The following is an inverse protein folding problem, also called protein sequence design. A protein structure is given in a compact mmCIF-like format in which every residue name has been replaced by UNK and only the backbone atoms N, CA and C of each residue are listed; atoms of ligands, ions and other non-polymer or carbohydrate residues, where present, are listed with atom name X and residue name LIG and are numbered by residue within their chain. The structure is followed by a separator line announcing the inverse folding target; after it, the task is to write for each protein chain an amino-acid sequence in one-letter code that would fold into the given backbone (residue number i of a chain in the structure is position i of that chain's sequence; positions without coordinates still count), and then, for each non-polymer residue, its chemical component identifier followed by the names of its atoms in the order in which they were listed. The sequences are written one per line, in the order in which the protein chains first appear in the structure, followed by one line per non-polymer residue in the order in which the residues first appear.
data_IF_843703584695
#
_entry.id   IF_843703584695
#
_cell.length_a   1.000
_cell.length_b   1.000
_cell.length_c   1.000
_cell.angle_alpha   90.00
_cell.angle_beta   90.00
_cell.angle_gamma   90.00
#
_symmetry.space_group_name_H-M   'P 1'
#
loop_
_entity.id
_entity.type
_entity.pdbx_description
1 polymer ?
#
# COMPACT_ATOMS: atom_id res chain seq x y z
N UNK A 1 7.24 -8.31 -6.53
CA UNK A 1 7.18 -9.70 -7.44
C UNK A 1 7.65 -10.07 -7.19
N UNK A 2 8.60 -11.07 -6.19
CA UNK A 2 8.82 -11.86 -5.33
C UNK A 2 8.42 -12.71 -3.88
N UNK A 3 7.85 -12.20 -3.07
CA UNK A 3 7.27 -12.58 -2.46
C UNK A 3 5.84 -13.63 -2.76
N UNK A 4 5.18 -13.22 -4.11
CA UNK A 4 3.87 -14.21 -3.90
C UNK A 4 4.56 -15.27 -5.08
N UNK A 5 5.78 -15.46 -5.19
CA UNK A 5 6.39 -16.42 -5.99
C UNK A 5 6.91 -17.69 -5.17
N UNK A 6 6.96 -17.23 -3.79
CA UNK A 6 7.80 -18.39 -2.75
C UNK A 6 6.03 -18.90 -1.94
N UNK A 7 5.22 -18.35 -2.06
CA UNK A 7 3.80 -19.07 -1.73
C UNK A 7 3.25 -20.12 -2.55
N UNK A 8 3.49 -21.21 -2.77
CA UNK A 8 2.53 -22.09 -4.00
C UNK A 8 1.18 -21.65 -4.12
N UNK A 9 0.64 -20.27 -4.31
CA UNK A 9 -0.55 -19.76 -5.15
C UNK A 9 -0.27 -19.31 -5.91
N UNK A 10 -1.22 -19.84 -7.13
CA UNK A 10 -0.80 -19.70 -8.15
C UNK A 10 -1.91 -18.34 -8.65
N UNK A 11 -1.58 -18.04 -10.36
CA UNK A 11 -2.29 -16.38 -10.62
C UNK A 11 -1.85 -15.42 -9.87
N UNK A 12 -1.03 -15.13 -8.95
CA UNK A 12 -1.09 -13.46 -8.35
C UNK A 12 -1.37 -12.41 -8.39
N UNK A 13 -1.93 -11.73 -8.35
CA UNK A 13 -2.43 -10.64 -8.72
C UNK A 13 -1.90 -9.65 -7.64
N UNK A 14 -1.45 -8.57 -7.64
CA UNK A 14 -0.78 -7.62 -6.80
C UNK A 14 -1.30 -6.10 -7.34
N UNK A 15 -2.36 -5.65 -6.48
CA UNK A 15 -2.72 -3.89 -7.11
C UNK A 15 -2.46 -3.04 -5.81
N UNK A 16 -2.46 -1.27 -6.06
CA UNK A 16 -2.24 -0.72 -5.32
C UNK A 16 -3.05 0.23 -5.62
N UNK A 17 -3.99 0.33 -4.77
CA UNK A 17 -4.38 1.78 -4.39
C UNK A 17 -4.35 3.23 -3.31
N UNK A 18 -3.95 4.20 -3.77
CA UNK A 18 -4.26 5.56 -3.25
C UNK A 18 -5.24 6.23 -2.26
N UNK A 19 -5.31 6.23 -1.19
CA UNK A 19 -6.66 7.06 -0.41
C UNK A 19 -5.90 8.19 -0.06
N UNK A 20 -6.66 9.19 0.08
CA UNK A 20 -6.01 10.65 0.86
C UNK A 20 -7.60 10.80 1.84
N UNK A 21 -7.22 11.21 2.87
CA UNK A 21 -8.17 10.86 3.69
C UNK A 21 -7.63 12.33 4.50
N UNK A 22 -8.77 13.85 4.81
CA UNK A 22 -8.21 14.71 5.00
C UNK A 22 -8.63 15.09 6.86
N UNK A 23 -7.57 14.89 7.33
CA UNK A 23 -8.24 14.92 9.09
C UNK A 23 -8.41 16.20 9.75
N UNK A 24 -9.02 16.93 10.59
CA UNK A 24 -9.01 18.19 11.42
C UNK A 24 -7.90 18.79 12.33
N UNK A 25 -6.84 17.59 12.42
CA UNK A 25 -5.46 18.11 12.91
C UNK A 25 -4.73 17.01 12.65
N UNK A 26 -3.22 16.90 12.83
CA UNK A 26 -2.62 16.29 13.08
C UNK A 26 -2.51 15.15 13.87
N UNK A 27 -3.11 15.40 15.42
CA UNK A 27 -3.43 14.68 16.82
C UNK A 27 -4.37 13.26 16.61
N UNK A 28 -5.41 14.20 15.59
CA UNK A 28 -6.73 12.96 15.38
C UNK A 28 -6.06 11.97 14.66
N UNK A 29 -5.24 12.56 13.26
CA UNK A 29 -4.09 11.78 12.37
C UNK A 29 -3.40 10.55 13.41
N UNK A 30 -2.54 10.95 14.34
CA UNK A 30 -1.93 10.46 14.95
C UNK A 30 -2.26 9.34 16.16
N UNK A 31 -4.04 9.91 16.69
CA UNK A 31 -4.77 8.61 17.54
C UNK A 31 -5.46 7.57 16.61
N UNK A 32 -5.82 8.02 15.06
CA UNK A 32 -6.42 7.33 14.43
C UNK A 32 -4.76 6.11 13.52
N UNK A 33 -3.94 6.49 13.21
CA UNK A 33 -2.76 5.20 13.31
C UNK A 33 -2.41 4.44 14.84
N UNK A 34 -2.41 4.95 15.72
CA UNK A 34 -2.27 4.05 16.61
C UNK A 34 -3.17 2.70 16.96
N UNK A 35 -4.51 3.88 16.57
CA UNK A 35 -5.92 2.68 16.32
C UNK A 35 -5.50 1.48 15.36
N UNK A 36 -5.01 2.03 14.26
CA UNK A 36 -4.36 1.01 13.26
C UNK A 36 -3.38 -0.50 13.87
N UNK A 37 -2.41 0.34 14.70
CA UNK A 37 -1.60 -0.39 15.51
C UNK A 37 -0.19 -0.03 14.46
N UNK A 38 0.03 1.13 14.20
CA UNK A 38 1.03 1.78 13.39
C UNK A 38 2.59 2.29 14.19
N UNK A 39 1.94 2.31 15.24
CA UNK A 39 2.67 2.48 16.36
C UNK A 39 4.03 1.41 16.67
N UNK A 40 3.79 0.16 16.30
CA UNK A 40 4.85 -0.83 16.07
C UNK A 40 5.28 -1.31 15.03
N UNK A 41 5.73 -0.60 14.19
CA UNK A 41 6.45 -0.56 12.85
C UNK A 41 7.78 -0.50 12.57
N UNK A 42 8.49 -0.74 14.09
CA UNK A 42 10.02 -0.04 13.87
C UNK A 42 10.73 -1.31 14.24
N UNK A 43 11.46 -1.76 13.56
CA UNK A 43 12.88 -2.82 14.06
C UNK A 43 13.80 -2.20 14.29
N UNK A 44 13.64 -0.96 14.88
CA UNK A 44 14.99 -0.06 15.76
C UNK A 44 14.01 1.15 16.61
N UNK A 45 13.63 0.72 17.54
CA UNK A 45 13.06 1.44 18.71
C UNK A 45 14.37 2.85 19.05
N UNK A 46 13.70 4.03 18.58
CA UNK A 46 14.61 4.74 19.31
C UNK A 46 13.82 5.20 20.70
N UNK A 47 14.28 6.62 20.85
CA UNK A 47 13.82 7.09 22.78
C UNK A 47 11.92 7.62 21.30
N UNK A 48 11.00 7.06 23.01
CA UNK A 48 10.09 7.59 22.38
C UNK A 48 9.48 9.16 22.58
N UNK A 49 8.54 9.40 21.96
CA UNK A 49 8.06 10.91 21.03
C UNK A 49 8.01 11.11 22.38
N UNK A 50 8.38 12.99 23.00
CA UNK A 50 8.36 13.38 23.82
C UNK A 50 6.76 14.16 23.38
N UNK A 51 6.09 14.77 24.16
CA UNK A 51 5.03 16.14 24.04
C UNK A 51 5.56 17.08 23.24
N UNK A 52 6.67 17.48 23.37
CA UNK A 52 7.17 18.65 22.37
C UNK A 52 7.77 18.13 20.94
N UNK A 53 8.21 17.23 21.27
CA UNK A 53 8.45 16.42 19.40
C UNK A 53 7.28 16.60 18.34
N UNK A 54 6.17 16.21 19.38
CA UNK A 54 4.41 15.72 18.68
C UNK A 54 3.99 17.03 18.41
N UNK A 55 3.90 18.38 19.17
CA UNK A 55 3.61 19.55 19.08
C UNK A 55 4.89 20.67 17.79
N UNK A 56 5.67 20.18 17.82
CA UNK A 56 6.56 20.35 16.44
C UNK A 56 5.98 19.96 15.40
N UNK A 57 6.27 18.60 15.67
CA UNK A 57 5.84 17.60 14.47
C UNK A 57 4.22 17.88 13.27
N UNK A 58 3.25 18.37 14.85
CA UNK A 58 2.08 18.94 14.36
C UNK A 58 2.10 19.99 13.80
N UNK A 59 2.75 20.85 14.07
CA UNK A 59 2.95 22.64 13.74
C UNK A 59 3.28 22.59 12.37
N UNK A 60 4.96 21.97 12.49
CA UNK A 60 5.33 21.72 11.11
C UNK A 60 4.52 20.65 9.70
N UNK A 61 3.95 19.65 10.34
CA UNK A 61 2.81 19.44 9.31
C UNK A 61 1.76 20.23 8.50
N UNK A 62 1.00 20.77 9.82
CA UNK A 62 0.10 22.27 9.68
C UNK A 62 0.49 23.12 8.34
N UNK A 63 2.26 23.79 8.76
CA UNK A 63 2.27 24.87 7.86
C UNK A 63 2.78 24.16 6.42
N UNK A 64 3.41 22.54 6.32
CA UNK A 64 4.02 22.34 5.10
C UNK A 64 2.54 22.16 4.04
N UNK A 65 1.65 21.34 4.96
CA UNK A 65 0.53 20.45 4.04
C UNK A 65 -0.92 20.79 4.71
N UNK A 66 -1.11 22.07 5.48
CA UNK A 66 -2.53 22.35 6.06
C UNK A 66 -3.27 23.15 5.09
N UNK A 67 -4.49 22.57 4.37
CA UNK A 67 -5.61 23.10 3.74
C UNK A 67 -6.26 24.42 4.13
N UNK A 68 -6.55 25.31 2.82
CA UNK A 68 -7.27 26.59 3.86
C UNK A 68 -8.29 26.54 4.41
N UNK A 69 -9.05 25.33 4.63
CA UNK A 69 -10.19 24.72 5.72
C UNK A 69 -9.41 24.94 7.31
N UNK A 70 -8.42 24.61 7.35
CA UNK A 70 -7.17 24.25 9.02
C UNK A 70 -6.92 22.29 8.81
N UNK A 71 -8.00 21.81 7.72
CA UNK A 71 -7.61 20.15 7.88
C UNK A 71 -5.77 19.87 7.33
N UNK A 72 -5.37 18.56 7.83
CA UNK A 72 -4.28 17.89 6.80
C UNK A 72 -4.67 17.18 6.60
N UNK A 73 -4.01 16.78 4.89
CA UNK A 73 -4.15 15.88 4.35
C UNK A 73 -3.36 14.45 4.87
N UNK A 74 -4.00 13.35 4.55
CA UNK A 74 -2.74 11.81 4.85
C UNK A 74 -3.27 10.81 3.55
N UNK A 75 -1.84 10.50 2.97
CA UNK A 75 -2.48 9.77 2.03
C UNK A 75 -2.21 8.22 2.57
N UNK A 76 -3.20 7.38 2.59
CA UNK A 76 -3.01 6.07 2.74
C UNK A 76 -2.55 4.98 1.42
N UNK A 77 -1.40 4.37 1.80
CA UNK A 77 -1.04 3.39 0.44
C UNK A 77 -1.60 1.86 0.98
N UNK A 78 -2.87 1.21 0.09
CA UNK A 78 -3.32 0.10 0.10
C UNK A 78 -2.82 -1.05 -0.95
N UNK A 79 -1.96 -1.98 -0.70
CA UNK A 79 -1.30 -3.20 -1.34
C UNK A 79 -2.54 -4.52 -1.26
N UNK A 80 -3.22 -4.75 -2.50
CA UNK A 80 -3.85 -5.72 -2.14
C UNK A 80 -2.71 -7.23 -2.67
N UNK A 81 -3.00 -8.19 -1.90
CA UNK A 81 -2.39 -9.18 -2.29
C UNK A 81 -3.26 -10.10 -2.73
N UNK A 82 -3.26 -11.10 -3.77
CA UNK A 82 -4.87 -12.21 -4.39
C UNK A 82 -4.20 -13.26 -4.72
N UNK A 83 -4.03 -14.16 -4.47
CA UNK A 83 -3.52 -15.50 -4.68
C UNK A 83 -4.82 -16.82 -5.00
N UNK A 84 -4.99 -17.57 -5.52
CA UNK A 84 -5.54 -18.81 -5.48
C UNK A 84 -5.14 -20.13 -5.18
N UNK A 85 -5.72 -20.69 -4.03
CA UNK A 85 -5.57 -21.82 -3.83
C UNK A 85 -5.13 -22.84 -5.41
N UNK A 86 -4.44 -23.71 -4.98
CA UNK A 86 -4.11 -24.68 -6.43
C UNK A 86 -5.34 -25.55 -6.99
N UNK A 87 -6.04 -26.07 -8.03
CA UNK A 87 -7.30 -26.79 -7.90
C UNK A 87 -6.53 -27.27 -9.40
N UNK A 88 -7.09 -28.45 -9.41
CA UNK A 88 -6.82 -29.47 -11.07
C UNK A 88 -6.67 -28.92 -12.13
N UNK A 89 -8.16 -28.18 -12.10
CA UNK A 89 -8.95 -27.80 -13.67
C UNK A 89 -8.17 -26.48 -14.18
N UNK A 90 -7.25 -25.74 -12.89
CA UNK A 90 -6.51 -24.31 -13.12
C UNK A 90 -5.53 -24.40 -14.38
N UNK A 91 -5.35 -23.17 -15.52
CA UNK A 91 -5.07 -23.04 -16.66
C UNK A 91 -3.08 -23.02 -16.21
N UNK A 92 -2.77 -24.35 -16.87
CA UNK A 92 -1.10 -24.43 -16.58
C UNK A 92 -0.64 -23.40 -17.42
N UNK A 93 0.77 -22.72 -17.51
CA UNK A 93 1.59 -22.20 -18.58
C UNK A 93 1.65 -23.44 -19.03
N UNK A 94 1.84 -22.70 -20.65
CA UNK A 94 1.90 -23.29 -21.82
C UNK A 94 3.50 -23.13 -21.51
N UNK A 95 4.41 -24.53 -22.80
CA UNK A 95 5.65 -23.97 -22.46
C UNK A 95 6.53 -22.95 -23.31
N UNK A 96 7.25 -22.50 -22.52
CA UNK A 96 8.23 -21.29 -23.41
C UNK A 96 8.48 -21.96 -24.69
N UNK A 97 7.83 -20.91 -25.71
CA UNK A 97 8.80 -21.39 -27.37
C UNK A 97 6.95 -21.95 -27.84
N UNK A 98 6.15 -22.47 -27.31
CA UNK A 98 5.14 -22.97 -28.12
C UNK A 98 3.55 -22.01 -28.59
N UNK A 99 4.11 -20.72 -28.99
CA UNK A 99 3.01 -19.83 -29.60
C UNK A 99 3.30 -19.97 -30.78
N UNK A 100 1.82 -20.15 -31.09
CA UNK A 100 1.43 -20.10 -32.60
C UNK A 100 1.39 -19.55 -33.50
N UNK A 101 0.83 -18.32 -32.67
CA UNK A 101 0.46 -16.73 -33.42
C UNK A 101 1.56 -15.65 -33.05
N UNK A 102 1.34 -14.54 -33.54
CA UNK A 102 2.58 -13.32 -33.23
C UNK A 102 1.35 -12.02 -32.95
N UNK A 103 1.83 -11.65 -31.35
CA UNK A 103 0.98 -10.73 -31.16
C UNK A 103 1.06 -9.55 -32.10
N UNK A 104 1.09 -9.45 -32.78
CA UNK A 104 1.38 -8.60 -33.97
C UNK A 104 0.01 -8.35 -34.70
N UNK A 105 -0.23 -9.44 -35.12
CA UNK A 105 -1.00 -9.85 -35.71
C UNK A 105 -2.38 -9.92 -35.34
N UNK A 106 -2.59 -9.41 -33.75
CA UNK A 106 -4.23 -9.69 -32.98
C UNK A 106 -4.38 -7.89 -32.35
N UNK A 107 -3.48 -7.06 -33.39
CA UNK A 107 -3.68 -5.88 -33.12
C UNK A 107 -4.37 -4.67 -34.24
N UNK A 108 -4.86 -5.20 -35.69
CA UNK A 108 -5.22 -4.58 -36.52
C UNK A 108 -6.62 -5.17 -36.47
N UNK A 109 -7.40 -5.03 -35.60
CA UNK A 109 -9.14 -4.76 -36.08
C UNK A 109 -9.27 -3.59 -35.69
#
# INVERSE_FOLDING_TARGET
MSVAAHTDLPLPAVDTDYIQVDYPNAFVLMEHLRGMGENHAVQSRGAPATRDSLLAAASIYQSMFGQPDGTVPATFQVIYLIGWSPHESQQKPLRRGSAQHSLKELGHD
#
